data_IF_705883653964
#
_entry.id   IF_705883653964
#
_cell.length_a   1.000
_cell.length_b   1.000
_cell.length_c   1.000
_cell.angle_alpha   90.00
_cell.angle_beta   90.00
_cell.angle_gamma   90.00
#
_symmetry.space_group_name_H-M   'P 1'
#
loop_
_entity.id
_entity.type
_entity.pdbx_description
1 polymer ?
#
# COMPACT_ATOMS: atom_id res chain seq x y z
N UNK A 1 -9.47 -10.79 -38.47
CA UNK A 1 -8.52 -9.62 -38.46
C UNK A 1 -9.10 -8.83 -37.13
N UNK A 2 -8.63 -8.42 -35.95
CA UNK A 2 -9.32 -7.29 -35.02
C UNK A 2 -9.44 -6.08 -36.10
N UNK A 3 -10.66 -5.13 -35.93
CA UNK A 3 -10.82 -4.06 -36.35
C UNK A 3 -9.98 -2.63 -35.74
N UNK A 4 -9.63 -2.14 -36.84
CA UNK A 4 -8.40 -1.09 -36.69
C UNK A 4 -8.82 -0.09 -35.41
N UNK A 5 -10.18 -0.05 -35.21
CA UNK A 5 -10.75 0.89 -34.35
C UNK A 5 -10.50 0.15 -32.80
N UNK A 6 -10.58 -1.23 -32.88
CA UNK A 6 -10.87 -1.74 -31.50
C UNK A 6 -9.37 -1.51 -31.20
N UNK A 7 -8.13 -1.94 -31.91
CA UNK A 7 -6.72 -2.13 -31.92
C UNK A 7 -6.29 -0.75 -31.16
N UNK A 8 -6.88 0.21 -31.86
CA UNK A 8 -6.35 1.40 -31.29
C UNK A 8 -6.88 2.09 -30.13
N UNK A 9 -8.25 1.72 -29.57
CA UNK A 9 -8.45 1.87 -28.35
C UNK A 9 -8.05 1.09 -26.89
N UNK A 10 -7.56 -0.32 -27.64
CA UNK A 10 -7.08 -1.07 -26.58
C UNK A 10 -5.20 -0.49 -25.89
N UNK A 11 -4.87 0.22 -27.33
CA UNK A 11 -3.61 0.87 -26.95
C UNK A 11 -3.79 1.80 -26.50
N UNK A 12 -5.14 2.87 -26.13
CA UNK A 12 -5.30 3.85 -25.19
C UNK A 12 -5.36 3.51 -24.16
N UNK A 13 -5.97 2.36 -23.87
CA UNK A 13 -6.54 1.97 -22.37
C UNK A 13 -5.09 1.36 -21.69
N UNK A 14 -4.19 0.70 -22.47
CA UNK A 14 -3.07 0.67 -22.00
C UNK A 14 -2.49 1.20 -21.41
N UNK A 15 -2.13 2.49 -22.37
CA UNK A 15 -1.31 3.42 -22.04
C UNK A 15 -2.15 4.33 -21.22
N UNK A 16 -3.23 4.38 -20.67
CA UNK A 16 -3.82 5.17 -19.30
C UNK A 16 -3.82 4.55 -17.68
N UNK A 17 -3.42 2.61 -18.44
CA UNK A 17 -2.99 1.62 -17.22
C UNK A 17 -1.89 2.25 -16.69
N UNK A 18 -1.06 2.35 -17.86
CA UNK A 18 0.06 2.44 -17.63
C UNK A 18 0.70 3.52 -16.94
N UNK A 19 0.30 4.62 -17.41
CA UNK A 19 0.30 5.59 -16.84
C UNK A 19 -0.17 5.58 -15.04
N UNK A 20 -1.67 4.90 -15.19
CA UNK A 20 -1.94 5.31 -13.26
C UNK A 20 -1.14 4.49 -12.65
N UNK A 21 -0.85 3.56 -13.01
CA UNK A 21 0.10 2.22 -12.32
C UNK A 21 1.73 2.60 -11.96
N UNK A 22 2.07 2.59 -13.57
CA UNK A 22 3.33 2.70 -13.10
C UNK A 22 3.82 3.88 -12.43
N UNK A 23 2.92 5.43 -12.83
CA UNK A 23 3.51 6.56 -12.30
C UNK A 23 3.40 6.28 -10.80
N UNK A 24 2.83 5.75 -10.32
CA UNK A 24 2.51 5.24 -8.70
C UNK A 24 1.21 6.28 -8.20
N UNK A 25 0.78 7.04 -9.05
CA UNK A 25 -0.78 7.59 -8.89
C UNK A 25 -1.81 6.45 -8.00
N UNK A 26 -1.81 5.71 -8.70
CA UNK A 26 -3.03 4.40 -8.44
C UNK A 26 -2.35 3.88 -7.11
N UNK A 27 -0.99 3.48 -6.67
CA UNK A 27 -0.55 3.31 -4.97
C UNK A 27 -0.66 4.65 -3.85
N UNK A 28 -0.63 5.39 -4.47
CA UNK A 28 -1.20 7.02 -3.92
C UNK A 28 -2.66 6.81 -3.52
N UNK A 29 -3.27 6.54 -4.07
CA UNK A 29 -4.91 7.39 -4.38
C UNK A 29 -5.30 5.24 -3.58
N UNK A 30 -4.74 4.75 -3.19
CA UNK A 30 -4.87 3.15 -2.35
C UNK A 30 -4.46 3.80 -1.17
N UNK A 31 -3.55 4.30 -0.65
CA UNK A 31 -2.99 5.37 0.82
C UNK A 31 -4.57 6.36 1.20
N UNK A 32 -4.90 7.09 0.18
CA UNK A 32 -5.90 8.04 0.49
C UNK A 32 -7.21 7.30 0.68
N UNK A 33 -7.81 6.01 0.31
CA UNK A 33 -8.48 5.29 0.09
C UNK A 33 -8.59 4.10 1.67
N UNK A 34 -7.27 4.21 2.19
CA UNK A 34 -7.32 3.18 3.80
C UNK A 34 -7.34 4.75 4.45
N UNK A 35 -7.02 5.63 4.61
CA UNK A 35 -7.36 6.70 5.58
C UNK A 35 -9.03 6.43 5.61
N UNK A 36 -9.61 6.78 4.56
CA UNK A 36 -10.74 6.71 4.17
C UNK A 36 -12.18 6.05 5.01
N UNK A 37 -11.40 4.12 5.16
CA UNK A 37 -11.75 3.56 5.34
C UNK A 37 -11.62 3.82 7.09
N UNK A 38 -10.43 4.38 7.36
CA UNK A 38 -10.28 4.93 8.79
C UNK A 38 -11.26 6.10 9.28
N UNK A 39 -11.28 6.99 8.87
CA UNK A 39 -12.44 8.12 9.30
C UNK A 39 -13.63 7.48 8.95
N UNK A 40 -13.88 6.22 8.04
CA UNK A 40 -15.46 5.74 7.84
C UNK A 40 -15.88 5.05 9.45
N UNK A 41 -15.17 4.29 9.86
CA UNK A 41 -15.19 3.02 10.62
C UNK A 41 -14.88 3.88 12.31
N UNK A 42 -14.54 4.97 12.03
CA UNK A 42 -14.56 6.23 13.26
C UNK A 42 -15.38 7.35 13.00
N UNK A 43 -16.61 7.13 12.22
CA UNK A 43 -17.52 7.72 12.32
C UNK A 43 -17.36 9.47 11.95
N UNK A 44 -16.43 9.89 11.28
CA UNK A 44 -15.62 11.65 11.74
C UNK A 44 -15.56 11.88 9.95
N UNK A 45 -15.43 13.27 10.19
CA UNK A 45 -15.77 13.56 8.25
C UNK A 45 -14.06 13.87 7.94
N UNK A 46 -13.42 13.42 7.17
CA UNK A 46 -12.38 13.03 6.52
C UNK A 46 -11.47 14.55 6.67
N UNK A 47 -10.49 14.45 7.37
CA UNK A 47 -9.42 15.75 7.22
C UNK A 47 -8.78 15.90 5.82
N UNK A 48 -9.12 16.39 5.03
CA UNK A 48 -8.27 16.65 3.87
C UNK A 48 -6.91 16.77 3.65
N UNK A 49 -7.08 17.52 4.18
CA UNK A 49 -5.01 17.93 4.52
C UNK A 49 -4.26 16.22 4.92
N UNK A 50 -4.97 16.24 5.81
CA UNK A 50 -4.31 14.22 5.83
C UNK A 50 -4.48 13.64 4.92
N UNK A 51 -5.43 13.55 4.17
CA UNK A 51 -5.45 12.64 2.60
C UNK A 51 -4.59 13.14 1.90
N UNK A 52 -4.23 14.19 1.49
CA UNK A 52 -3.66 15.13 0.78
C UNK A 52 -2.06 15.17 0.99
N UNK A 53 -1.75 14.82 2.14
CA UNK A 53 -0.50 14.32 2.73
C UNK A 53 0.02 12.98 2.47
N UNK A 54 -1.17 12.04 2.84
CA UNK A 54 -1.22 10.25 2.33
C UNK A 54 -0.89 10.21 1.05
N UNK A 55 -1.43 11.07 0.32
CA UNK A 55 -1.06 10.73 -0.89
C UNK A 55 -0.27 10.95 -1.82
N UNK A 56 0.21 12.28 -1.52
CA UNK A 56 1.50 13.31 -1.88
C UNK A 56 3.24 12.95 -1.47
N UNK A 57 3.26 12.62 -0.08
CA UNK A 57 4.12 11.71 0.37
C UNK A 57 3.87 9.86 0.06
N UNK A 58 2.99 9.25 0.01
CA UNK A 58 3.16 8.19 -0.71
C UNK A 58 3.46 7.96 -2.21
N UNK A 59 3.06 9.52 -2.68
CA UNK A 59 3.92 9.40 -4.11
C UNK A 59 5.03 9.66 -4.47
N UNK A 60 5.62 10.76 -3.71
CA UNK A 60 6.92 10.97 -3.08
C UNK A 60 8.12 9.77 -2.80
N UNK A 61 8.00 8.91 -1.83
CA UNK A 61 8.40 8.20 -1.12
C UNK A 61 8.29 6.69 -2.43
N UNK A 62 7.44 6.79 -2.91
CA UNK A 62 7.55 5.47 -4.17
C UNK A 62 8.58 5.58 -5.34
N UNK A 63 8.23 7.21 -5.89
CA UNK A 63 8.62 7.41 -7.04
C UNK A 63 10.41 7.74 -7.00
N UNK A 64 10.41 8.21 -5.15
CA UNK A 64 11.75 8.70 -5.12
C UNK A 64 12.52 6.86 -5.04
N UNK A 65 12.11 6.28 -4.23
CA UNK A 65 12.55 4.24 -3.97
C UNK A 65 12.86 3.93 -5.89
N UNK A 66 12.03 4.16 -6.86
CA UNK A 66 12.44 3.78 -7.86
C UNK A 66 13.22 4.64 -8.81
N UNK A 67 13.42 5.71 -9.05
CA UNK A 67 14.49 6.85 -8.99
C UNK A 67 15.60 6.70 -8.64
N UNK A 68 16.10 6.34 -6.84
CA UNK A 68 16.94 5.88 -7.00
C UNK A 68 17.93 4.30 -7.13
N UNK A 69 16.58 3.75 -7.83
CA UNK A 69 16.97 2.32 -7.95
C UNK A 69 17.26 2.33 -10.25
N UNK A 70 17.75 3.43 -10.09
CA UNK A 70 18.03 3.22 -11.86
C UNK A 70 18.67 2.14 -12.43
N UNK A 71 18.28 1.17 -12.80
CA UNK A 71 18.89 0.15 -13.77
C UNK A 71 20.26 0.60 -14.58
N UNK A 72 21.01 -0.01 -14.78
CA UNK A 72 22.27 0.46 -15.93
C UNK A 72 21.55 0.60 -17.33
N UNK A 73 20.46 -0.34 -17.43
CA UNK A 73 20.21 -0.53 -18.76
C UNK A 73 18.78 -0.88 -18.91
N UNK A 74 17.88 0.55 -18.54
CA UNK A 74 16.59 0.09 -18.07
C UNK A 74 15.71 -0.19 -19.45
N UNK A 75 15.87 0.18 -20.20
CA UNK A 75 15.45 -0.25 -21.98
C UNK A 75 15.61 -1.60 -21.77
N UNK A 76 16.45 -2.45 -21.11
CA UNK A 76 16.20 -3.76 -21.92
C UNK A 76 15.70 -4.83 -20.39
N UNK A 77 14.97 -3.54 -19.66
CA UNK A 77 14.97 -4.62 -18.28
C UNK A 77 13.45 -5.46 -19.00
N UNK A 78 13.30 -6.82 -18.05
CA UNK A 78 11.93 -7.72 -18.89
C UNK A 78 10.61 -6.97 -17.90
N UNK A 79 11.18 -6.42 -17.02
CA UNK A 79 9.80 -5.79 -16.53
C UNK A 79 9.46 -4.33 -17.06
N UNK A 80 7.55 -4.66 -17.82
CA UNK A 80 7.47 -3.51 -18.45
C UNK A 80 7.49 -1.96 -17.83
N UNK A 81 6.99 -1.92 -16.19
CA UNK A 81 7.26 -1.20 -15.74
C UNK A 81 8.29 -0.60 -15.29
N UNK A 82 9.52 -1.05 -15.44
CA UNK A 82 10.96 -0.28 -15.67
C UNK A 82 10.90 0.18 -16.77
N UNK A 83 11.05 -0.26 -17.91
CA UNK A 83 10.93 0.45 -19.16
C UNK A 83 10.21 1.63 -19.23
N UNK A 84 8.57 1.41 -19.00
CA UNK A 84 7.93 2.69 -18.90
C UNK A 84 8.40 3.89 -17.87
N UNK A 85 8.94 3.62 -16.60
CA UNK A 85 9.10 4.75 -15.67
C UNK A 85 10.31 5.29 -16.65
N UNK A 86 11.52 4.60 -17.10
CA UNK A 86 12.84 5.49 -17.09
C UNK A 86 12.63 5.88 -18.90
N UNK A 87 11.55 5.05 -19.41
CA UNK A 87 11.00 5.92 -20.82
C UNK A 87 10.55 7.55 -20.62
N UNK A 88 9.93 7.47 -19.46
CA UNK A 88 9.29 8.68 -19.08
C UNK A 88 9.81 9.12 -17.65
N UNK A 89 11.45 9.67 -18.03
CA UNK A 89 11.88 9.70 -16.69
C UNK A 89 11.17 11.27 -16.66
N UNK A 90 11.06 12.06 -17.19
CA UNK A 90 10.55 13.81 -16.76
C UNK A 90 9.50 13.56 -16.47
N UNK A 91 8.68 12.81 -16.54
CA UNK A 91 7.29 12.58 -15.98
C UNK A 91 7.35 12.25 -14.30
N UNK A 92 7.99 11.19 -14.32
CA UNK A 92 7.99 10.53 -12.92
C UNK A 92 9.12 11.57 -12.19
N UNK A 93 10.57 12.13 -12.35
CA UNK A 93 10.89 13.48 -11.85
C UNK A 93 9.94 14.50 -11.45
N UNK A 94 8.69 15.02 -12.45
CA UNK A 94 8.60 16.25 -12.12
C UNK A 94 7.36 15.82 -11.51
N UNK A 95 6.42 14.80 -11.07
CA UNK A 95 5.41 14.26 -10.46
C UNK A 95 5.60 14.06 -8.72
N UNK A 96 7.25 13.75 -8.77
CA UNK A 96 7.84 13.88 -7.49
C UNK A 96 8.57 15.11 -6.42
N UNK A 97 8.64 16.11 -7.74
CA UNK A 97 8.99 17.46 -6.98
C UNK A 97 7.51 18.47 -6.68
N UNK A 98 6.48 17.82 -7.54
CA UNK A 98 5.44 18.52 -7.25
C UNK A 98 5.24 17.66 -6.04
N UNK A 99 4.85 16.31 -5.98
CA UNK A 99 5.09 15.74 -4.76
C UNK A 99 5.28 16.82 -3.10
N UNK A 100 6.68 16.53 -3.33
CA UNK A 100 7.63 16.88 -2.32
C UNK A 100 7.44 18.17 -1.88
N UNK A 101 7.04 19.37 -2.80
CA UNK A 101 6.53 20.79 -2.81
C UNK A 101 5.22 20.96 -2.32
N UNK A 102 4.16 20.23 -2.56
CA UNK A 102 3.33 19.96 -1.90
C UNK A 102 3.00 19.64 -0.50
N UNK A 103 4.04 19.08 -0.14
CA UNK A 103 3.94 18.45 1.33
C UNK A 103 4.62 19.49 2.32
N UNK A 104 4.71 20.43 2.25
CA UNK A 104 5.44 21.69 2.65
C UNK A 104 3.73 22.28 3.09
N UNK A 105 3.00 22.97 2.25
CA UNK A 105 2.17 23.42 3.03
C UNK A 105 1.13 22.69 3.58
N UNK A 106 1.06 21.73 3.36
CA UNK A 106 0.40 20.60 3.77
C UNK A 106 0.88 20.07 5.34
N UNK A 107 2.03 19.98 5.88
CA UNK A 107 2.32 19.92 6.73
C UNK A 107 1.77 21.11 7.96
N UNK A 108 2.06 22.34 7.63
CA UNK A 108 1.26 23.17 8.36
C UNK A 108 0.07 23.21 8.80
N UNK A 109 -0.66 22.48 8.61
CA UNK A 109 -2.49 22.64 9.02
C UNK A 109 -2.36 21.10 9.51
N UNK A 110 -1.59 20.42 10.06
CA UNK A 110 -0.94 19.39 10.83
C UNK A 110 -0.92 19.69 11.92
N UNK A 111 -1.59 19.31 13.39
CA UNK A 111 -1.33 19.45 14.55
C UNK A 111 0.26 18.90 15.33
N UNK A 112 1.12 19.48 15.65
CA UNK A 112 1.94 18.84 16.50
C UNK A 112 2.24 17.29 16.43
N UNK A 113 1.47 16.66 17.04
CA UNK A 113 1.80 15.41 17.23
C UNK A 113 1.77 14.68 16.18
N UNK A 114 0.54 15.09 15.62
CA UNK A 114 0.76 14.17 13.91
C UNK A 114 1.61 14.66 13.19
N UNK A 115 2.70 15.53 12.96
CA UNK A 115 3.81 16.12 12.64
C UNK A 115 5.25 15.52 13.41
N UNK A 116 5.17 15.11 14.68
CA UNK A 116 6.33 14.34 15.34
C UNK A 116 5.92 12.80 14.38
N UNK A 117 4.80 12.01 14.73
CA UNK A 117 4.56 11.09 14.01
C UNK A 117 4.71 10.74 12.80
N UNK A 118 4.35 11.61 12.29
CA UNK A 118 4.79 11.63 10.62
C UNK A 118 6.10 11.92 10.25
N UNK A 119 6.61 12.61 11.10
CA UNK A 119 8.28 12.88 10.79
C UNK A 119 8.74 11.68 11.25
N UNK A 120 8.71 10.66 11.96
CA UNK A 120 9.57 9.70 12.43
C UNK A 120 8.82 8.52 11.52
N UNK A 121 7.73 8.34 11.11
CA UNK A 121 7.40 7.29 9.78
C UNK A 121 7.80 7.46 8.31
N UNK A 122 8.42 9.04 8.33
CA UNK A 122 9.06 9.55 7.38
C UNK A 122 10.25 9.19 7.26
N UNK A 123 11.32 9.47 8.56
CA UNK A 123 12.38 9.07 8.56
C UNK A 123 12.67 7.41 8.63
N UNK A 124 11.64 6.54 9.23
CA UNK A 124 11.93 4.92 8.51
C UNK A 124 11.76 4.72 7.38
N UNK A 125 10.61 4.96 6.77
CA UNK A 125 10.49 4.86 5.20
C UNK A 125 11.78 5.47 4.10
N UNK A 126 12.01 6.49 4.65
CA UNK A 126 13.68 6.86 4.04
C UNK A 126 14.55 5.99 4.13
N UNK A 127 15.07 5.66 5.44
CA UNK A 127 16.09 5.05 6.01
C UNK A 127 16.32 3.43 5.60
N UNK A 128 14.26 3.46 5.11
CA UNK A 128 14.25 1.56 4.54
C UNK A 128 14.74 1.59 3.37
N UNK A 129 14.70 2.40 2.73
CA UNK A 129 15.23 2.35 0.81
C UNK A 129 16.79 2.88 0.89
N UNK A 130 17.46 3.07 1.92
CA UNK A 130 19.23 3.69 1.90
C UNK A 130 20.11 2.73 2.56
N UNK A 131 20.91 2.12 1.75
CA UNK A 131 22.02 1.70 1.71
C UNK A 131 22.63 1.90 3.61
N UNK A 132 22.50 1.79 4.36
CA UNK A 132 22.88 2.57 6.02
C UNK A 132 23.86 1.62 6.29
N UNK A 133 24.23 0.49 5.93
CA UNK A 133 25.53 -0.55 6.75
C UNK A 133 26.45 -1.00 6.16
N UNK A 134 27.61 -1.10 6.27
CA UNK A 134 28.56 -1.36 5.25
C UNK A 134 29.05 -2.89 6.08
N UNK A 135 29.14 -4.13 5.24
CA UNK A 135 30.04 -4.65 6.40
C UNK A 135 30.95 -5.53 4.98
N UNK A 136 32.76 -5.48 5.41
CA UNK A 136 33.41 -6.04 4.09
C UNK A 136 33.46 -5.39 2.85
N UNK A 137 33.01 -4.06 2.67
CA UNK A 137 32.61 -3.53 1.22
C UNK A 137 31.22 -3.60 0.90
N UNK A 138 30.62 -4.54 1.42
CA UNK A 138 29.28 -4.42 0.84
C UNK A 138 28.06 -3.70 1.36
N UNK A 139 27.80 -2.63 1.05
CA UNK A 139 26.61 -2.00 1.85
C UNK A 139 25.23 -2.53 1.97
N UNK A 140 24.62 -2.92 3.30
CA UNK A 140 23.57 -3.71 2.71
C UNK A 140 22.55 -2.58 3.62
N UNK A 141 21.20 -2.24 3.21
CA UNK A 141 19.81 -1.04 4.02
C UNK A 141 19.39 -2.46 4.74
N UNK A 142 18.19 -2.00 5.68
CA UNK A 142 17.36 -2.18 6.24
C UNK A 142 16.17 -3.59 5.78
N UNK A 143 16.31 -3.17 4.21
CA UNK A 143 15.32 -4.04 3.12
C UNK A 143 16.38 -5.45 2.79
N UNK A 144 17.05 -5.85 3.24
CA UNK A 144 18.33 -6.64 3.53
C UNK A 144 18.10 -7.72 4.77
N UNK A 145 17.22 -7.35 5.94
CA UNK A 145 17.08 -7.81 7.42
C UNK A 145 16.03 -8.97 6.84
N UNK A 146 16.14 -10.51 7.47
CA UNK A 146 15.25 -11.23 6.79
C UNK A 146 13.95 -10.78 7.53
N UNK A 147 12.44 -10.72 6.91
CA UNK A 147 11.39 -10.65 7.36
C UNK A 147 11.20 -9.26 8.12
N UNK A 148 11.89 -8.58 7.94
CA UNK A 148 12.43 -7.36 8.33
C UNK A 148 11.44 -6.09 7.06
N UNK A 149 11.40 -6.59 5.74
CA UNK A 149 10.84 -5.90 4.65
C UNK A 149 9.33 -5.95 4.80
N UNK A 150 8.87 -7.20 5.04
CA UNK A 150 7.45 -7.31 5.15
C UNK A 150 6.42 -6.50 6.57
N UNK A 151 7.67 -6.58 7.76
CA UNK A 151 7.24 -5.87 8.74
C UNK A 151 7.05 -4.31 8.62
N UNK A 152 8.10 -3.94 7.98
CA UNK A 152 8.40 -2.30 7.70
C UNK A 152 7.35 -1.71 6.91
N UNK A 153 6.83 -2.54 6.00
CA UNK A 153 6.16 -1.91 4.92
C UNK A 153 4.31 -1.93 5.62
N UNK A 154 4.12 -3.67 6.60
CA UNK A 154 3.05 -3.25 7.16
C UNK A 154 3.14 -2.26 7.80
N UNK A 155 3.50 -2.03 8.97
CA UNK A 155 3.71 -1.00 10.02
C UNK A 155 3.98 0.35 9.42
N UNK A 156 4.58 0.76 8.35
CA UNK A 156 4.26 1.76 7.87
C UNK A 156 2.83 2.49 7.17
N UNK A 157 2.24 1.45 6.58
CA UNK A 157 1.41 1.83 6.27
C UNK A 157 -0.01 1.51 7.12
N UNK A 158 -0.13 1.11 7.87
CA UNK A 158 -0.49 0.90 8.78
C UNK A 158 -1.10 1.69 9.86
N UNK A 159 0.17 2.50 10.61
CA UNK A 159 0.36 3.69 11.11
C UNK A 159 0.35 5.00 9.94
N UNK A 160 0.22 5.27 9.12
CA UNK A 160 0.03 5.89 8.61
C UNK A 160 -1.47 6.13 8.10
N UNK A 161 -2.15 5.37 7.90
CA UNK A 161 -3.73 5.18 6.98
C UNK A 161 -4.48 5.36 8.62
N UNK A 162 -3.90 4.10 9.40
CA UNK A 162 -4.76 4.71 10.92
C UNK A 162 -4.33 5.45 11.90
N UNK A 163 -3.01 5.57 12.08
CA UNK A 163 -2.76 6.26 13.30
C UNK A 163 -2.68 7.57 13.06
N UNK A 164 -2.03 7.99 12.06
CA UNK A 164 -2.10 9.68 11.76
C UNK A 164 -3.54 10.05 11.70
N UNK A 165 -4.30 9.68 10.74
CA UNK A 165 -5.90 9.92 11.25
C UNK A 165 -6.24 10.23 12.56
N UNK A 166 -6.37 8.85 13.34
CA UNK A 166 -6.71 9.10 14.55
C UNK A 166 -5.80 10.00 15.50
N UNK A 167 -5.19 10.38 15.76
CA UNK A 167 -3.85 11.48 16.16
C UNK A 167 -4.84 12.83 15.77
N UNK A 168 -4.54 13.23 14.86
CA UNK A 168 -4.70 14.49 13.68
C UNK A 168 -6.44 14.72 14.57
N UNK A 169 -7.77 13.69 14.36
CA UNK A 169 -8.92 14.00 14.62
C UNK A 169 -9.25 13.73 16.44
N UNK A 170 -7.99 13.43 17.31
CA UNK A 170 -8.11 13.47 18.70
C UNK A 170 -7.25 14.96 19.13
N UNK A 171 -5.79 15.23 18.07
CA UNK A 171 -5.59 16.89 18.60
C UNK A 171 -6.69 17.68 18.28
N UNK A 172 -7.45 17.34 17.27
CA UNK A 172 -8.77 19.17 16.86
C UNK A 172 -9.89 18.67 17.99
N UNK A 173 -9.66 17.45 18.73
CA UNK A 173 -10.96 17.43 19.79
C UNK A 173 -12.02 17.23 19.19
N UNK A 174 -12.16 16.51 17.57
CA UNK A 174 -13.17 16.07 17.06
C UNK A 174 -13.63 14.66 17.85
N UNK A 175 -12.86 13.73 18.10
CA UNK A 175 -13.22 12.09 19.05
C UNK A 175 -11.91 11.88 19.87
N UNK A 176 -12.10 11.41 20.71
CA UNK A 176 -11.24 10.32 21.28
C UNK A 176 -11.41 8.76 21.44
N UNK A 177 -10.66 8.34 20.61
CA UNK A 177 -10.48 6.81 20.41
C UNK A 177 -9.60 6.46 21.26
N UNK A 178 -10.06 4.71 22.01
CA UNK A 178 -9.33 4.59 23.05
C UNK A 178 -7.53 3.65 22.52
N UNK A 179 -7.14 3.49 23.02
CA UNK A 179 -5.72 3.05 22.92
C UNK A 179 -5.88 1.53 22.43
N UNK A 180 -6.91 0.98 23.22
CA UNK A 180 -6.97 -0.61 22.80
C UNK A 180 -7.89 -0.36 21.19
N UNK A 181 -9.01 0.51 21.08
CA UNK A 181 -9.51 0.38 19.52
C UNK A 181 -8.27 1.47 18.61
N UNK A 182 -7.69 1.72 18.77
CA UNK A 182 -6.74 2.12 18.15
C UNK A 182 -5.41 1.36 17.67
N UNK A 183 -5.05 0.44 19.01
CA UNK A 183 -4.08 -0.94 18.75
C UNK A 183 -4.84 -1.73 17.58
N UNK A 184 -6.43 -1.72 18.16
CA UNK A 184 -6.99 -3.35 17.22
C UNK A 184 -6.99 -2.72 15.95
N UNK A 185 -7.36 -1.46 15.67
CA UNK A 185 -7.80 -0.63 14.40
C UNK A 185 -6.42 -1.01 13.37
N UNK A 186 -5.25 -0.46 13.95
CA UNK A 186 -3.75 -0.62 13.78
C UNK A 186 -3.21 -2.44 13.36
N UNK A 187 -3.75 -2.72 14.02
CA UNK A 187 -3.48 -4.29 13.85
C UNK A 187 -4.28 -5.11 12.79
N UNK A 188 -5.46 -4.88 12.88
CA UNK A 188 -6.33 -5.11 11.89
C UNK A 188 -5.82 -4.40 10.66
N UNK A 189 -5.00 -3.43 10.44
CA UNK A 189 -4.53 -2.55 8.92
C UNK A 189 -2.99 -3.82 8.69
N UNK A 190 -2.70 -3.64 9.43
CA UNK A 190 -1.07 -4.43 9.23
C UNK A 190 -1.14 -5.87 8.49
N UNK A 191 -2.25 -6.73 9.14
CA UNK A 191 -2.57 -8.03 8.99
C UNK A 191 -2.87 -8.18 7.86
N UNK A 192 -3.97 -7.18 6.95
CA UNK A 192 -3.85 -6.88 5.35
C UNK A 192 -3.43 -5.94 5.29
N UNK A 193 -2.73 -5.44 5.13
CA UNK A 193 -1.45 -4.85 4.38
C UNK A 193 -0.43 -6.02 4.17
N UNK A 194 0.00 -6.39 5.25
CA UNK A 194 0.54 -7.88 5.04
C UNK A 194 0.21 -8.87 3.95
N UNK A 195 -0.76 -9.52 3.94
CA UNK A 195 -1.12 -10.57 3.46
C UNK A 195 -1.12 -10.29 2.02
N UNK A 196 -1.49 -8.70 1.87
CA UNK A 196 -1.73 -8.48 0.24
C UNK A 196 -0.12 -8.08 -0.61
N UNK A 197 1.01 -7.61 0.67
CA UNK A 197 1.88 -7.69 -0.07
C UNK A 197 3.11 -8.97 -0.14
N UNK A 198 2.73 -9.82 0.46
CA UNK A 198 3.70 -11.33 0.36
C UNK A 198 3.72 -11.81 -1.08
N UNK A 199 2.43 -11.96 -1.78
CA UNK A 199 2.28 -12.33 -2.88
C UNK A 199 3.68 -11.47 -4.28
N UNK A 200 3.94 -10.04 -3.61
CA UNK A 200 5.06 -9.30 -4.39
C UNK A 200 6.38 -9.91 -4.39
N UNK A 201 6.70 -10.84 -3.01
CA UNK A 201 7.87 -11.61 -2.89
C UNK A 201 7.69 -12.61 -3.64
N UNK A 202 7.06 -13.51 -3.74
CA UNK A 202 6.25 -14.56 -4.58
C UNK A 202 6.66 -14.13 -5.64
N UNK A 203 6.69 -13.73 -6.36
CA UNK A 203 6.19 -13.38 -7.84
C UNK A 203 7.70 -13.21 -8.52
N UNK A 204 8.78 -12.40 -6.71
CA UNK A 204 10.01 -11.94 -7.31
C UNK A 204 11.04 -12.97 -6.31
N UNK A 205 10.24 -14.26 -5.91
CA UNK A 205 11.48 -15.08 -5.34
C UNK A 205 12.48 -15.73 -5.85
N UNK A 206 12.69 -15.55 -7.38
CA UNK A 206 13.38 -16.35 -8.17
C UNK A 206 14.76 -15.22 -8.19
N UNK A 207 14.66 -14.22 -8.45
CA UNK A 207 15.29 -12.70 -8.25
C UNK A 207 15.58 -12.48 -6.88
N UNK A 208 14.92 -12.55 -5.73
CA UNK A 208 15.12 -12.60 -4.15
C UNK A 208 16.63 -13.11 -3.63
N UNK A 209 15.84 -14.65 -4.26
CA UNK A 209 16.89 -15.98 -3.89
C UNK A 209 18.21 -15.50 -4.66
N UNK A 210 18.54 -14.76 -5.58
CA UNK A 210 19.37 -14.74 -6.46
C UNK A 210 20.51 -13.66 -5.69
N UNK A 211 19.81 -12.61 -4.94
CA UNK A 211 20.20 -11.25 -4.31
C UNK A 211 20.12 -11.67 -3.17
N UNK A 212 20.38 -13.18 -2.48
CA UNK A 212 20.18 -13.37 -1.28
C UNK A 212 18.95 -12.66 -0.27
N UNK A 213 18.08 -12.31 -0.48
CA UNK A 213 17.02 -11.69 0.21
C UNK A 213 16.30 -12.47 0.60
N UNK A 214 16.44 -12.46 2.14
CA UNK A 214 15.10 -13.73 3.16
C UNK A 214 14.32 -13.20 3.11
N UNK A 215 13.20 -13.10 1.28
CA UNK A 215 12.02 -12.83 2.36
C UNK A 215 11.22 -14.03 2.72
N UNK A 216 9.93 -13.93 3.04
CA UNK A 216 8.54 -14.40 3.60
C UNK A 216 9.16 -16.21 2.67
N UNK A 217 8.64 -15.28 1.55
CA UNK A 217 8.54 -17.09 0.48
C UNK A 217 9.94 -17.14 0.12
N UNK A 218 11.28 -16.71 0.30
CA UNK A 218 12.32 -17.66 -0.46
C UNK A 218 12.99 -18.09 1.53
N UNK A 219 12.31 -18.07 2.62
CA UNK A 219 12.68 -18.65 3.91
C UNK A 219 11.58 -19.59 3.79
N UNK A 220 10.44 -19.55 3.56
CA UNK A 220 9.13 -20.59 3.73
C UNK A 220 9.08 -21.98 2.50
N UNK A 221 9.26 -21.18 1.30
CA UNK A 221 8.74 -21.86 -0.01
C UNK A 221 7.48 -21.18 -0.32
N UNK A 222 7.36 -21.18 -1.65
CA UNK A 222 5.53 -20.28 -2.34
C UNK A 222 4.58 -21.07 -1.32
N UNK A 223 4.51 -22.53 -1.50
CA UNK A 223 3.17 -23.02 -0.89
C UNK A 223 3.26 -22.07 0.50
N UNK A 224 3.73 -22.38 1.72
CA UNK A 224 3.65 -21.85 3.01
C UNK A 224 3.66 -20.61 2.88
N UNK A 225 4.33 -19.43 2.02
CA UNK A 225 3.91 -18.09 2.04
C UNK A 225 2.21 -17.95 1.52
N UNK A 226 1.78 -18.67 0.90
CA UNK A 226 0.22 -18.55 0.49
C UNK A 226 -0.80 -18.79 1.80
N UNK A 227 -0.27 -20.03 2.30
CA UNK A 227 -0.75 -20.77 4.16
C UNK A 227 -0.61 -19.49 4.55
N UNK A 228 0.64 -18.76 4.46
CA UNK A 228 1.04 -17.54 5.69
C UNK A 228 -0.16 -16.49 5.85
N UNK A 229 -0.47 -15.85 3.88
CA UNK A 229 -0.91 -14.71 3.65
C UNK A 229 -2.72 -15.15 4.20
N UNK A 230 -2.91 -16.16 3.95
CA UNK A 230 -4.42 -16.76 4.60
C UNK A 230 -4.48 -16.67 6.22
N UNK A 231 -3.75 -16.92 6.84
CA UNK A 231 -3.32 -16.85 8.03
C UNK A 231 -3.88 -15.23 8.81
N UNK A 232 -3.03 -14.76 7.98
CA UNK A 232 -2.77 -12.89 8.32
C UNK A 232 -4.30 -12.68 8.28
N UNK A 233 -5.34 -13.25 6.79
CA UNK A 233 -6.41 -12.79 6.48
C UNK A 233 -7.51 -13.25 7.52
N UNK A 234 -7.33 -14.90 7.87
CA UNK A 234 -7.95 -15.37 8.62
C UNK A 234 -8.13 -14.42 10.33
N UNK A 235 -7.08 -14.22 10.61
CA UNK A 235 -6.67 -13.36 12.04
C UNK A 235 -7.20 -12.29 11.88
N UNK A 236 -7.34 -11.37 11.00
CA UNK A 236 -7.87 -10.69 10.50
C UNK A 236 -9.62 -10.40 10.54
N UNK A 237 -10.44 -11.76 9.84
CA UNK A 237 -11.47 -11.82 10.27
C UNK A 237 -12.33 -11.87 11.96
N UNK A 238 -10.78 -13.22 12.39
CA UNK A 238 -11.07 -13.27 14.14
C UNK A 238 -11.45 -12.13 14.36
N UNK A 239 -10.20 -11.03 14.77
CA UNK A 239 -9.96 -9.78 15.55
C UNK A 239 -11.28 -8.89 14.76
N UNK A 240 -12.07 -9.07 13.68
CA UNK A 240 -13.09 -7.95 13.09
C UNK A 240 -14.77 -8.80 13.55
N UNK A 241 -14.61 -10.20 13.91
CA UNK A 241 -15.57 -11.15 14.49
C UNK A 241 -15.72 -10.65 16.15
N UNK A 242 -14.59 -10.92 17.35
CA UNK A 242 -14.60 -10.45 18.23
C UNK A 242 -15.02 -9.47 18.71
N UNK A 243 -14.15 -8.46 18.13
CA UNK A 243 -14.34 -6.93 18.53
C UNK A 243 -15.62 -6.28 17.85
N UNK A 244 -16.51 -6.67 16.98
CA UNK A 244 -17.43 -5.87 16.60
C UNK A 244 -18.69 -5.76 17.25
N UNK A 245 -19.45 -4.77 17.51
CA UNK A 245 -20.54 -4.78 18.32
C UNK A 245 -21.84 -5.10 17.64
N UNK A 246 -21.63 -4.88 16.37
CA UNK A 246 -22.85 -5.36 15.27
C UNK A 246 -22.01 -5.60 14.19
N UNK A 247 -23.12 -6.32 13.29
CA UNK A 247 -22.88 -6.94 11.96
C UNK A 247 -23.47 -5.99 10.53
N UNK A 248 -22.92 -4.54 10.77
CA UNK A 248 -23.79 -3.84 10.32
C UNK A 248 -23.22 -3.58 8.38
N UNK A 249 -23.56 -2.72 8.29
CA UNK A 249 -22.79 -2.83 6.53
C UNK A 249 -21.13 -2.80 6.54
N UNK A 250 -20.58 -1.61 7.33
CA UNK A 250 -19.05 -2.01 7.34
C UNK A 250 -18.31 -3.00 7.80
N UNK A 251 -19.11 -4.37 8.70
CA UNK A 251 -18.72 -5.35 8.87
C UNK A 251 -18.80 -6.25 7.50
N UNK A 252 -19.72 -6.30 7.15
CA UNK A 252 -19.92 -6.94 5.66
C UNK A 252 -18.94 -6.47 4.69
N UNK A 253 -19.03 -4.74 4.31
CA UNK A 253 -17.97 -4.70 3.38
C UNK A 253 -16.46 -4.75 3.57
N UNK A 254 -16.59 -4.83 5.20
CA UNK A 254 -14.32 -5.49 5.16
C UNK A 254 -14.41 -6.78 4.98
N UNK A 255 -15.55 -7.51 5.36
CA UNK A 255 -14.91 -9.35 5.28
C UNK A 255 -15.37 -9.55 3.68
N UNK A 256 -16.26 -8.87 2.99
CA UNK A 256 -16.18 -9.49 1.84
C UNK A 256 -14.67 -9.34 1.07
N UNK A 257 -14.12 -7.53 1.27
CA UNK A 257 -13.10 -7.66 0.78
C UNK A 257 -11.68 -8.61 1.12
N UNK A 258 -11.95 -9.14 2.33
CA UNK A 258 -10.36 -9.87 2.64
C UNK A 258 -11.05 -10.97 1.92
N UNK A 259 -12.20 -11.60 2.03
CA UNK A 259 -12.42 -13.05 1.47
C UNK A 259 -11.88 -12.85 -0.23
N UNK A 260 -12.37 -11.71 -0.86
CA UNK A 260 -11.42 -11.14 -2.25
C UNK A 260 -10.04 -11.10 -2.51
N UNK A 261 -9.64 -10.67 -1.26
CA UNK A 261 -8.36 -10.57 -1.07
C UNK A 261 -7.79 -12.59 -0.94
N UNK A 262 -8.25 -12.87 -0.28
CA UNK A 262 -7.72 -14.02 0.05
C UNK A 262 -7.59 -15.12 -1.24
N UNK A 263 -9.11 -15.02 -1.75
CA UNK A 263 -8.89 -15.34 -3.39
C UNK A 263 -7.97 -14.80 -4.04
N UNK A 264 -7.64 -14.16 -4.58
CA UNK A 264 -6.61 -13.38 -5.28
C UNK A 264 -5.12 -13.55 -5.12
N UNK A 265 -4.88 -13.78 -3.66
CA UNK A 265 -3.77 -14.02 -2.91
C UNK A 265 -3.55 -15.15 -3.96
N UNK A 266 -4.72 -16.31 -3.57
CA UNK A 266 -4.52 -17.83 -4.36
C UNK A 266 -4.34 -18.04 -5.78
N UNK A 267 -4.97 -16.90 -6.70
CA UNK A 267 -4.80 -17.09 -7.89
C UNK A 267 -3.48 -16.27 -8.35
N UNK A 268 -2.98 -15.64 -7.91
CA UNK A 268 -1.28 -15.26 -7.70
C UNK A 268 -0.76 -16.24 -8.37
N UNK A 269 0.53 -15.72 -9.13
CA UNK A 269 1.65 -16.68 -9.35
C UNK A 269 2.57 -15.97 -9.57
N UNK A 270 3.78 -16.97 -9.99
CA UNK A 270 5.43 -15.96 -10.46
C UNK A 270 4.87 -15.70 -12.21
N UNK A 271 3.92 -16.39 -12.49
CA UNK A 271 3.61 -15.69 -14.41
C UNK A 271 2.91 -14.72 -14.38
N UNK A 272 2.16 -14.54 -13.67
CA UNK A 272 1.38 -13.19 -13.84
C UNK A 272 1.37 -12.14 -13.94
N UNK A 273 1.23 -11.23 -14.67
CA UNK A 273 2.06 -10.16 -15.58
C UNK A 273 2.05 -8.67 -13.66
N UNK A 274 2.22 -7.85 -14.00
CA UNK A 274 2.62 -6.55 -13.17
C UNK A 274 1.27 -6.23 -13.07
N UNK A 275 0.35 -5.94 -13.74
CA UNK A 275 -0.87 -5.32 -13.74
C UNK A 275 -1.63 -6.47 -12.39
N UNK A 276 -1.67 -8.05 -12.26
CA UNK A 276 -2.41 -8.63 -11.25
C UNK A 276 -2.01 -7.87 -10.25
N UNK A 277 -0.61 -7.83 -9.92
CA UNK A 277 -0.09 -7.30 -8.39
C UNK A 277 -0.19 -5.56 -8.52
N UNK A 278 -0.19 -4.93 -9.52
CA UNK A 278 -0.24 -3.10 -9.16
C UNK A 278 -1.50 -2.94 -9.16
N UNK A 279 -2.85 -3.39 -10.40
CA UNK A 279 -4.80 -3.25 -9.77
C UNK A 279 -5.41 -4.23 -9.06
N UNK A 280 -4.61 -5.99 -9.26
CA UNK A 280 -5.55 -6.43 -8.11
C UNK A 280 -5.66 -6.54 -7.25
N UNK A 281 -4.00 -6.75 -6.62
CA UNK A 281 -4.01 -6.58 -5.06
C UNK A 281 -3.46 -5.93 -4.63
N UNK A 282 -3.44 -4.71 -5.14
CA UNK A 282 -3.01 -3.30 -4.18
C UNK A 282 -4.40 -2.09 -4.91
N UNK A 283 -5.30 -2.54 -5.77
CA UNK A 283 -6.97 -1.73 -5.98
C UNK A 283 -7.67 -2.79 -4.94
N UNK A 284 -7.23 -4.29 -4.10
CA UNK A 284 -7.84 -4.37 -2.98
C UNK A 284 -8.00 -2.92 -1.62
N UNK A 285 -7.22 -2.36 -1.95
CA UNK A 285 -6.83 -1.08 -1.19
C UNK A 285 -8.19 -0.12 -1.26
N UNK A 286 -8.46 0.74 -2.45
CA UNK A 286 -9.86 1.21 -2.59
C UNK A 286 -10.50 0.16 -3.07
N UNK A 287 -10.96 -0.92 -3.56
CA UNK A 287 -12.03 -2.00 -3.00
C UNK A 287 -12.61 -2.00 -1.91
N UNK A 288 -11.61 -1.83 -0.76
CA UNK A 288 -12.08 -2.07 0.36
C UNK A 288 -13.39 -0.72 0.99
N UNK A 289 -12.44 0.45 0.47
CA UNK A 289 -13.33 1.33 1.06
C UNK A 289 -14.48 1.80 -0.06
N UNK A 290 -14.61 0.96 -1.12
CA UNK A 290 -15.65 0.98 -1.61
C UNK A 290 -17.25 0.19 -1.18
N UNK A 291 -16.22 -0.93 -0.89
CA UNK A 291 -17.19 -2.41 -0.32
C UNK A 291 -17.68 -1.65 0.43
N UNK A 292 -17.32 -0.67 1.86
CA UNK A 292 -17.57 -0.60 3.14
C UNK A 292 -18.51 0.09 2.83
N UNK A 293 -18.39 1.55 1.78
CA UNK A 293 -19.16 2.11 0.95
C UNK A 293 -20.40 1.89 1.14
N UNK A 294 -20.27 1.32 -0.29
CA UNK A 294 -21.67 0.77 -0.47
C UNK A 294 -22.63 -0.72 0.14
N UNK A 295 -22.04 -1.47 0.84
CA UNK A 295 -22.82 -2.01 2.00
C UNK A 295 -23.29 -1.35 3.38
N UNK A 296 -22.82 -0.03 3.42
CA UNK A 296 -23.16 0.64 4.45
C UNK A 296 -24.33 1.65 4.15
N UNK A 297 -24.31 1.59 2.54
CA UNK A 297 -25.35 2.21 1.90
C UNK A 297 -26.91 1.34 2.05
N UNK A 298 -26.07 0.74 1.57
CA UNK A 298 -27.53 -0.55 0.86
C UNK A 298 -28.38 -1.17 2.42
N UNK A 299 -27.48 -0.61 3.44
CA UNK A 299 -28.01 -1.34 5.14
C UNK A 299 -28.92 -0.39 5.40
N UNK A 300 -28.72 0.81 4.94
CA UNK A 300 -29.71 2.04 5.32
C UNK A 300 -31.30 1.43 4.51
N UNK A 301 -31.57 0.33 3.90
CA UNK A 301 -32.71 0.28 3.08
C UNK A 301 -33.10 -1.23 3.82
N UNK A 302 -32.57 -1.74 4.65
CA UNK A 302 -32.74 -3.15 5.48
C UNK A 302 -33.05 -2.49 7.07
#
# INVERSE_FOLDING_TARGET
MPDPKSIFLSRIIRQCADFLLFSNIFIALCAVAQALVTYRLLGVKPAQHVLALLFCSTLALYNFSMLLSKPTAPKKSPFRRVRWIFGHYRVMVTLTIIAVISLVPLTLFLSVSSLILLSFLAVVAIAYNLPLFSINEKRFGLRNIPGLKLFLIALIWSLSCVLVPIVETTAQHVINVSAADTILLVGKRFLFIAAITVPFDIRDLFQDRYHNLKTIPVMLGEKKAYLFCQLLLAAYIVLLFLFTREFDGNFWGLTLTIILSGWLILKSSIRKNEYYYFFYLDGTMILQFLAVALCSWLFRFI
#
